data_IF_371397077915
#
_entry.id   IF_371397077915
#
_cell.length_a   1.000
_cell.length_b   1.000
_cell.length_c   1.000
_cell.angle_alpha   90.00
_cell.angle_beta   90.00
_cell.angle_gamma   90.00
#
_symmetry.space_group_name_H-M   'P 1'
#
loop_
_entity.id
_entity.type
_entity.pdbx_description
1 polymer ?
#
# COMPACT_ATOMS: atom_id res chain seq x y z
N UNK A 1 -14.34 26.08 38.56
CA UNK A 1 -13.24 25.12 37.59
C UNK A 1 -12.05 25.21 38.90
N UNK A 2 -11.94 24.16 39.40
CA UNK A 2 -10.88 23.29 40.43
C UNK A 2 -9.52 24.68 40.39
N UNK A 3 -9.55 24.51 42.16
CA UNK A 3 -8.72 25.91 42.39
C UNK A 3 -6.97 25.03 41.55
N UNK A 4 -7.01 24.22 41.55
CA UNK A 4 -5.72 22.80 40.93
C UNK A 4 -5.54 23.60 39.70
N UNK A 5 -6.34 24.27 38.70
CA UNK A 5 -5.84 24.66 37.37
C UNK A 5 -6.04 26.23 37.25
N UNK A 6 -6.31 26.81 38.35
CA UNK A 6 -5.89 28.21 38.42
C UNK A 6 -4.47 28.32 38.26
N UNK A 7 -4.00 28.91 37.14
CA UNK A 7 -2.35 29.40 36.67
C UNK A 7 -2.34 30.49 37.46
N UNK A 8 -1.77 31.21 38.59
CA UNK A 8 -1.93 32.54 39.60
C UNK A 8 -0.83 33.46 38.44
N UNK A 9 0.47 32.82 37.75
CA UNK A 9 1.65 33.38 36.92
C UNK A 9 1.83 33.42 35.31
N UNK A 10 1.94 34.13 34.44
CA UNK A 10 1.98 34.23 33.57
C UNK A 10 3.00 33.24 33.15
N UNK A 11 2.90 31.49 32.45
CA UNK A 11 3.87 30.74 31.88
C UNK A 11 4.12 31.39 30.96
N UNK A 12 5.73 31.58 30.98
CA UNK A 12 7.10 31.72 29.97
C UNK A 12 7.35 30.87 28.96
N UNK A 13 6.62 30.36 28.04
CA UNK A 13 7.12 28.91 26.94
C UNK A 13 8.02 29.74 26.55
N UNK A 14 9.72 29.19 26.84
CA UNK A 14 10.62 29.31 26.07
C UNK A 14 10.45 28.53 24.96
N UNK A 15 10.33 29.16 24.16
CA UNK A 15 10.96 28.26 22.59
C UNK A 15 12.18 28.39 22.20
N UNK A 16 12.91 27.23 22.41
CA UNK A 16 14.43 27.08 22.20
C UNK A 16 14.51 28.28 20.51
N UNK A 17 15.22 29.31 20.48
CA UNK A 17 15.70 29.84 19.78
C UNK A 17 16.90 28.96 18.65
N UNK A 18 17.15 27.94 18.95
CA UNK A 18 18.20 27.38 17.92
C UNK A 18 17.29 26.59 16.93
N UNK A 19 17.32 27.24 15.76
CA UNK A 19 17.69 26.50 14.24
C UNK A 19 18.24 25.54 14.41
N UNK A 20 18.17 24.32 15.35
CA UNK A 20 18.53 23.27 15.18
C UNK A 20 18.11 22.72 13.83
N UNK A 21 18.61 22.63 12.93
CA UNK A 21 18.58 21.84 11.30
C UNK A 21 17.24 20.51 11.38
N UNK A 22 16.07 20.86 10.75
CA UNK A 22 15.26 20.48 11.40
C UNK A 22 16.19 18.91 10.46
N UNK A 23 17.04 18.00 10.81
CA UNK A 23 16.96 16.39 10.72
C UNK A 23 15.75 16.10 10.01
N UNK A 24 15.73 16.13 8.71
CA UNK A 24 14.13 15.17 8.05
C UNK A 24 14.42 14.31 8.54
N UNK A 25 13.88 13.45 10.02
CA UNK A 25 13.90 12.23 10.57
C UNK A 25 12.95 11.63 9.35
N UNK A 26 13.39 10.52 8.42
CA UNK A 26 12.88 9.92 7.37
C UNK A 26 11.99 9.08 8.31
N UNK A 27 10.63 9.40 8.22
CA UNK A 27 9.31 8.78 8.58
C UNK A 27 9.18 7.53 7.84
N UNK A 28 9.88 6.47 8.82
CA UNK A 28 9.79 5.36 8.64
C UNK A 28 8.39 5.05 9.13
N UNK A 29 7.32 4.00 8.53
CA UNK A 29 6.29 3.60 8.47
C UNK A 29 6.18 2.61 9.74
N UNK A 30 5.34 2.33 10.95
CA UNK A 30 6.23 2.37 11.86
C UNK A 30 5.52 0.46 11.58
N UNK A 31 6.43 -0.52 12.91
CA UNK A 31 6.75 -2.09 12.07
C UNK A 31 5.67 -2.40 12.71
N UNK A 32 4.36 -2.57 12.44
CA UNK A 32 3.20 -3.78 12.82
C UNK A 32 3.08 -5.12 12.81
N UNK A 33 4.23 -5.73 12.18
CA UNK A 33 4.61 -7.36 12.41
C UNK A 33 4.40 -7.60 10.54
N UNK A 34 4.53 -9.06 10.56
CA UNK A 34 4.57 -9.31 8.60
C UNK A 34 3.17 -10.21 9.00
N UNK A 35 2.45 -9.58 9.01
CA UNK A 35 0.83 -9.78 9.19
C UNK A 35 0.47 -9.68 7.90
N UNK A 36 -1.04 -9.86 7.49
CA UNK A 36 -1.74 -8.69 6.93
C UNK A 36 -2.20 -7.55 7.02
N UNK A 37 -2.16 -7.31 8.52
CA UNK A 37 -2.17 -6.15 8.46
C UNK A 37 -1.14 -5.22 9.06
N UNK A 38 -0.11 -5.59 9.18
CA UNK A 38 1.07 -5.00 8.73
C UNK A 38 1.86 -4.59 6.80
N UNK A 39 1.29 -5.66 6.59
CA UNK A 39 1.24 -5.72 4.91
C UNK A 39 0.36 -4.13 4.56
N UNK A 40 -0.99 -4.57 4.71
CA UNK A 40 -1.75 -2.96 4.32
C UNK A 40 -1.60 -1.86 4.64
N UNK A 41 -0.60 -1.46 5.78
CA UNK A 41 -0.04 -0.49 6.71
C UNK A 41 0.77 -0.45 5.46
N UNK A 42 1.53 -0.84 5.61
CA UNK A 42 3.47 -0.36 4.72
C UNK A 42 3.09 -0.21 3.78
N UNK A 43 2.13 -1.16 2.43
CA UNK A 43 1.94 -0.75 1.13
C UNK A 43 0.78 0.64 1.28
N UNK A 44 -0.30 0.86 2.23
CA UNK A 44 -0.74 2.23 2.53
C UNK A 44 -0.24 3.71 2.94
N UNK A 45 1.10 3.13 3.73
CA UNK A 45 1.81 3.92 3.63
C UNK A 45 2.61 4.41 2.61
N UNK A 46 3.35 3.65 1.59
CA UNK A 46 3.84 4.18 0.43
C UNK A 46 2.90 4.58 -0.48
N UNK A 47 1.50 4.22 -0.74
CA UNK A 47 1.05 4.71 -1.82
C UNK A 47 0.82 6.48 -1.19
N UNK A 48 0.22 7.03 -0.36
CA UNK A 48 -0.15 8.10 0.30
C UNK A 48 -0.16 8.24 1.79
N UNK A 49 1.18 8.13 2.67
CA UNK A 49 1.22 8.37 3.45
C UNK A 49 0.13 7.67 4.64
N UNK A 50 -0.40 7.08 4.08
CA UNK A 50 -1.62 6.08 5.11
C UNK A 50 -2.78 7.57 4.80
N UNK A 51 -2.89 8.69 3.99
CA UNK A 51 -4.36 9.34 4.09
C UNK A 51 -5.14 8.57 3.22
N UNK A 52 -6.47 8.47 3.98
CA UNK A 52 -7.71 8.59 3.40
C UNK A 52 -7.62 9.34 2.06
N UNK A 53 -7.88 10.40 2.48
CA UNK A 53 -8.64 11.73 1.74
C UNK A 53 -7.66 12.17 0.77
N UNK A 54 -6.75 11.65 -0.04
CA UNK A 54 -5.76 12.40 -1.05
C UNK A 54 -6.54 11.68 -2.24
N UNK A 55 -6.15 12.49 -3.63
CA UNK A 55 -6.47 12.18 -4.58
C UNK A 55 -4.69 12.59 -4.87
N UNK A 56 -4.12 12.17 -5.91
CA UNK A 56 -2.71 12.34 -6.44
C UNK A 56 -3.23 12.97 -7.78
N UNK A 57 -2.14 13.59 -8.51
CA UNK A 57 -2.07 14.43 -9.91
C UNK A 57 -2.42 13.48 -11.09
N UNK A 58 -2.36 12.29 -11.02
CA UNK A 58 -2.93 11.21 -11.79
C UNK A 58 -4.51 10.53 -11.81
N UNK A 59 -5.25 11.21 -10.63
CA UNK A 59 -6.42 11.10 -10.35
C UNK A 59 -6.22 9.50 -9.59
N UNK A 60 -5.73 8.48 -8.48
CA UNK A 60 -5.76 7.54 -8.26
C UNK A 60 -6.42 8.52 -6.23
N UNK A 61 -7.08 7.16 -5.90
CA UNK A 61 -7.50 7.75 -5.29
C UNK A 61 -7.42 7.20 -3.87
N UNK A 62 -7.22 7.52 -2.48
CA UNK A 62 -7.67 7.33 -1.40
C UNK A 62 -6.22 6.75 -0.30
N UNK A 63 -6.09 6.13 0.70
CA UNK A 63 -5.38 5.30 1.56
C UNK A 63 -4.36 4.52 0.16
N UNK A 64 -4.92 3.92 -0.31
CA UNK A 64 -4.22 3.07 -2.12
C UNK A 64 -3.97 3.39 -2.84
N UNK A 65 -4.37 4.57 -3.29
CA UNK A 65 -4.17 4.96 -4.32
C UNK A 65 -4.98 4.01 -5.67
N UNK A 66 -6.07 4.11 -5.26
CA UNK A 66 -7.18 3.16 -6.66
C UNK A 66 -7.27 4.20 -7.70
N UNK A 67 -7.02 3.15 -8.85
CA UNK A 67 -7.68 3.91 -9.67
C UNK A 67 -9.30 3.57 -10.50
N UNK A 68 -9.72 4.77 -10.80
CA UNK A 68 -11.30 4.36 -10.99
C UNK A 68 -11.53 3.48 -11.67
N UNK A 69 -10.48 3.00 -12.76
CA UNK A 69 -10.86 1.37 -13.40
C UNK A 69 -10.94 0.04 -13.02
N UNK A 70 -10.19 0.80 -11.36
CA UNK A 70 -9.79 -0.62 -10.98
C UNK A 70 -11.11 -1.12 -9.99
N UNK A 71 -11.50 0.24 -9.37
CA UNK A 71 -12.12 0.52 -8.34
C UNK A 71 -14.06 0.10 -9.11
N UNK A 72 -13.91 0.09 -10.53
CA UNK A 72 -15.38 -0.15 -10.93
C UNK A 72 -15.27 -1.54 -11.49
N UNK A 73 -14.61 -2.40 -11.58
CA UNK A 73 -14.43 -3.61 -11.36
C UNK A 73 -14.35 -4.65 -10.19
N UNK A 74 -14.62 -3.52 -9.24
CA UNK A 74 -14.48 -4.27 -7.56
C UNK A 74 -16.43 -4.01 -7.16
N UNK A 75 -17.27 -3.05 -8.16
CA UNK A 75 -18.18 -2.47 -8.11
C UNK A 75 -18.36 -1.25 -7.19
N UNK A 76 -17.24 -0.32 -7.42
CA UNK A 76 -17.87 0.94 -6.62
C UNK A 76 -17.39 1.99 -7.97
N UNK A 77 -18.10 2.59 -8.25
CA UNK A 77 -18.85 3.68 -9.03
C UNK A 77 -18.69 4.88 -8.76
N UNK A 78 -19.02 5.34 -7.43
CA UNK A 78 -18.67 6.46 -6.86
C UNK A 78 -17.16 7.17 -6.01
N UNK A 79 -16.73 7.94 -7.22
CA UNK A 79 -15.52 7.76 -6.43
C UNK A 79 -15.34 9.05 -5.39
N UNK A 80 -16.14 10.29 -5.30
CA UNK A 80 -16.54 11.46 -4.24
C UNK A 80 -16.62 10.47 -2.67
N UNK A 81 -17.45 9.43 -3.02
CA UNK A 81 -18.08 8.48 -1.94
C UNK A 81 -16.83 7.42 -1.44
N UNK A 82 -16.29 7.39 -2.58
CA UNK A 82 -15.23 6.28 -1.99
C UNK A 82 -13.87 6.95 -1.41
N UNK A 83 -13.41 8.39 -1.57
CA UNK A 83 -12.77 9.00 -1.00
C UNK A 83 -13.41 9.28 0.33
N UNK A 84 -14.35 9.65 0.66
CA UNK A 84 -15.28 9.74 2.20
C UNK A 84 -15.40 8.84 2.92
N UNK A 85 -15.02 7.85 3.12
CA UNK A 85 -15.41 6.21 2.78
C UNK A 85 -13.86 5.18 3.30
N UNK A 86 -13.26 5.59 4.51
CA UNK A 86 -12.63 4.80 4.86
C UNK A 86 -12.36 3.29 4.79
N UNK A 87 -13.75 2.81 5.57
CA UNK A 87 -14.14 1.32 5.95
C UNK A 87 -14.51 0.60 4.29
N UNK A 88 -15.03 1.87 3.38
CA UNK A 88 -15.14 1.03 1.79
C UNK A 88 -13.92 1.05 1.21
N UNK A 89 -13.11 2.27 1.59
CA UNK A 89 -11.69 1.47 1.22
C UNK A 89 -10.53 0.63 1.43
N UNK A 90 -10.70 0.05 2.94
CA UNK A 90 -10.43 -0.93 3.85
C UNK A 90 -10.76 -2.24 2.49
N UNK A 91 -12.35 -2.08 2.41
CA UNK A 91 -12.79 -3.59 2.01
C UNK A 91 -12.60 -3.99 0.18
N UNK A 92 -12.39 -2.17 -0.08
CA UNK A 92 -11.84 -2.40 -1.82
C UNK A 92 -10.64 -2.84 -1.93
N UNK A 93 -9.04 -2.54 -0.66
CA UNK A 93 -8.08 -3.10 -0.77
C UNK A 93 -8.24 -4.62 -0.74
N UNK A 94 -8.83 -5.18 0.44
CA UNK A 94 -8.95 -6.36 0.27
C UNK A 94 -9.76 -7.39 -0.70
N UNK A 95 -10.69 -6.72 -0.81
CA UNK A 95 -11.02 -7.03 -2.09
C UNK A 95 -10.24 -7.06 -4.10
N UNK A 96 -9.58 -6.21 -3.74
CA UNK A 96 -8.13 -6.18 -4.93
C UNK A 96 -7.33 -7.62 -4.67
N UNK A 97 -7.09 -7.29 -3.18
CA UNK A 97 -5.85 -8.85 -3.17
C UNK A 97 -6.54 -9.95 -3.30
N UNK A 98 -7.59 -10.08 -2.95
CA UNK A 98 -8.07 -11.35 -3.20
C UNK A 98 -8.43 -11.65 -4.30
N UNK A 99 -8.55 -10.75 -5.21
CA UNK A 99 -9.13 -11.25 -7.02
C UNK A 99 -7.66 -11.43 -6.98
N UNK A 100 -6.35 -10.43 -6.84
CA UNK A 100 -5.23 -10.31 -7.26
C UNK A 100 -4.08 -11.68 -7.26
N UNK A 101 -4.49 -12.31 -5.39
CA UNK A 101 -4.11 -13.50 -5.70
C UNK A 101 -5.13 -14.62 -6.71
N UNK A 102 -6.16 -14.59 -7.01
CA UNK A 102 -7.09 -15.65 -7.80
C UNK A 102 -6.17 -15.41 -9.14
N UNK A 103 -5.84 -14.25 -9.30
CA UNK A 103 -5.55 -14.10 -11.32
C UNK A 103 -4.32 -14.14 -11.62
N UNK A 104 -3.09 -14.42 -10.34
CA UNK A 104 -1.73 -14.78 -10.01
C UNK A 104 -1.86 -16.44 -9.05
N UNK A 105 -2.59 -17.02 -9.03
CA UNK A 105 -2.06 -18.36 -8.16
C UNK A 105 -1.37 -18.96 -8.95
N UNK A 106 -1.28 -19.49 -9.96
CA UNK A 106 -0.58 -20.27 -10.47
C UNK A 106 1.08 -19.74 -10.92
N UNK A 107 1.32 -18.77 -10.85
CA UNK A 107 2.22 -18.00 -10.81
C UNK A 107 2.93 -18.05 -9.44
N UNK A 108 1.87 -17.84 -8.45
CA UNK A 108 2.31 -17.60 -7.04
C UNK A 108 3.14 -19.14 -6.80
N UNK A 109 2.07 -20.35 -6.95
CA UNK A 109 2.65 -21.76 -6.77
C UNK A 109 4.03 -21.93 -7.23
N UNK A 110 4.02 -21.33 -8.80
CA UNK A 110 5.27 -21.74 -9.54
C UNK A 110 6.63 -20.97 -9.60
N UNK A 111 6.55 -19.46 -8.73
CA UNK A 111 7.68 -18.47 -8.61
C UNK A 111 8.14 -18.41 -7.16
N UNK A 112 6.93 -18.31 -5.75
CA UNK A 112 7.12 -18.64 -4.65
C UNK A 112 8.49 -19.30 -4.18
N UNK A 113 9.39 -18.59 -3.70
CA UNK A 113 10.66 -19.36 -2.91
C UNK A 113 11.93 -18.92 -4.89
N UNK A 114 11.41 -18.74 -5.51
CA UNK A 114 12.55 -18.26 -6.52
C UNK A 114 13.29 -16.83 -6.13
N UNK A 115 14.51 -16.79 -6.62
CA UNK A 115 15.27 -15.30 -7.52
C UNK A 115 15.08 -15.54 -9.06
N UNK A 116 14.63 -13.84 -9.02
CA UNK A 116 14.64 -13.42 -10.47
C UNK A 116 15.29 -11.95 -10.24
N UNK A 117 15.98 -11.70 -11.17
CA UNK A 117 17.31 -10.74 -11.18
C UNK A 117 17.68 -10.69 -9.43
N UNK A 118 17.99 -11.21 -9.16
CA UNK A 118 18.64 -10.86 -7.59
C UNK A 118 17.20 -11.00 -5.85
N UNK A 119 15.96 -10.60 -6.57
CA UNK A 119 14.89 -10.49 -5.61
C UNK A 119 14.18 -11.83 -5.18
N UNK A 120 14.21 -12.34 -4.33
CA UNK A 120 13.32 -12.99 -3.66
C UNK A 120 12.10 -12.82 -4.27
N UNK A 121 11.33 -14.22 -4.34
CA UNK A 121 9.69 -13.74 -5.02
C UNK A 121 9.22 -14.35 -3.74
N UNK A 122 8.39 -13.52 -3.09
CA UNK A 122 7.69 -13.56 -1.73
C UNK A 122 5.71 -13.84 -2.05
N UNK A 123 5.40 -14.10 -1.81
CA UNK A 123 3.42 -14.28 -2.10
C UNK A 123 2.96 -12.66 -2.48
N UNK A 124 3.36 -12.06 -1.09
CA UNK A 124 3.38 -10.59 -0.73
C UNK A 124 3.59 -9.69 -1.61
N UNK A 125 5.13 -10.02 -1.54
CA UNK A 125 5.43 -8.85 -2.84
C UNK A 125 4.74 -8.95 -4.15
N UNK A 126 4.65 -10.34 -4.69
CA UNK A 126 3.56 -10.30 -5.96
C UNK A 126 2.05 -9.62 -5.79
N UNK A 127 1.72 -9.74 -4.92
CA UNK A 127 0.10 -8.98 -4.34
C UNK A 127 0.63 -7.48 -4.62
N UNK A 128 1.95 -7.20 -4.00
CA UNK A 128 2.12 -5.49 -3.36
C UNK A 128 2.85 -5.16 -5.30
N UNK A 129 2.96 -6.04 -5.86
CA UNK A 129 3.64 -5.60 -7.30
C UNK A 129 1.95 -5.64 -8.24
N UNK A 130 1.21 -6.47 -7.98
CA UNK A 130 0.23 -6.57 -8.80
C UNK A 130 -0.91 -5.35 -8.38
N UNK A 131 -0.84 -4.80 -6.96
CA UNK A 131 -1.49 -3.86 -6.98
C UNK A 131 -1.07 -2.17 -7.88
N UNK A 132 0.20 -2.21 -7.86
CA UNK A 132 1.19 -1.08 -8.33
C UNK A 132 1.18 -1.75 -10.02
N UNK A 133 1.33 -2.11 -10.40
CA UNK A 133 1.34 -2.57 -12.23
C UNK A 133 0.35 -3.44 -12.84
N UNK A 134 -0.63 -4.06 -11.61
CA UNK A 134 -1.62 -4.95 -12.39
C UNK A 134 -1.40 -6.11 -12.34
N UNK A 135 -2.40 -7.18 -12.46
CA UNK A 135 -1.37 -8.58 -12.02
C UNK A 135 -0.98 -9.07 -13.68
N UNK A 136 -1.57 -8.66 -14.96
CA UNK A 136 -0.88 -8.74 -16.28
C UNK A 136 0.66 -8.29 -16.59
N UNK A 137 0.92 -7.36 -16.20
CA UNK A 137 2.12 -6.85 -16.15
C UNK A 137 3.11 -7.99 -15.28
N UNK A 138 2.95 -7.63 -13.86
CA UNK A 138 3.49 -9.40 -12.69
C UNK A 138 3.47 -10.68 -13.25
N UNK A 139 2.83 -10.93 -14.37
CA UNK A 139 2.24 -12.01 -14.85
C UNK A 139 4.00 -11.93 -15.99
N UNK A 140 3.58 -11.10 -16.99
CA UNK A 140 4.89 -10.73 -17.96
C UNK A 140 5.91 -10.49 -16.91
N UNK A 141 6.07 -10.13 -16.01
CA UNK A 141 7.54 -9.81 -15.62
C UNK A 141 8.12 -11.73 -14.85
N UNK A 142 7.41 -12.10 -14.35
CA UNK A 142 7.29 -13.19 -13.73
C UNK A 142 7.69 -14.02 -14.73
N UNK A 143 7.23 -14.49 -16.09
CA UNK A 143 7.39 -15.43 -17.06
C UNK A 143 8.27 -15.13 -17.87
N UNK A 144 9.40 -13.91 -17.88
CA UNK A 144 9.59 -13.21 -18.51
C UNK A 144 11.41 -13.30 -17.49
N UNK A 145 10.53 -13.57 -16.22
CA UNK A 145 12.25 -14.00 -15.36
C UNK A 145 12.71 -12.62 -15.55
N UNK A 146 12.05 -11.68 -15.68
CA UNK A 146 12.45 -10.11 -14.92
C UNK A 146 13.04 -9.17 -16.60
N UNK A 147 12.77 -9.62 -17.28
CA UNK A 147 12.91 -9.27 -18.52
C UNK A 147 11.97 -7.80 -19.14
N UNK A 148 11.07 -7.84 -18.23
CA UNK A 148 9.71 -7.14 -18.79
C UNK A 148 9.35 -6.31 -17.39
N UNK A 149 10.37 -5.37 -17.08
CA UNK A 149 9.86 -4.72 -15.70
C UNK A 149 9.72 -3.47 -15.76
N UNK A 150 8.38 -3.52 -15.83
CA UNK A 150 7.52 -2.22 -15.98
C UNK A 150 7.45 -1.00 -14.75
N UNK A 151 7.92 -0.08 -14.92
CA UNK A 151 7.71 1.29 -13.67
C UNK A 151 6.13 1.98 -13.88
N UNK A 152 5.85 2.46 -13.02
CA UNK A 152 5.00 3.37 -12.86
C UNK A 152 5.09 4.54 -13.43
N UNK A 153 3.65 5.59 -13.14
CA UNK A 153 3.90 6.86 -13.52
C UNK A 153 5.38 7.54 -12.84
N UNK A 154 5.53 7.31 -11.77
CA UNK A 154 6.83 7.74 -10.58
C UNK A 154 7.98 7.16 -10.84
N UNK A 155 8.14 6.02 -12.06
CA UNK A 155 8.89 5.35 -12.19
C UNK A 155 9.71 4.25 -11.42
N UNK A 156 8.90 3.66 -10.19
CA UNK A 156 8.55 2.72 -9.38
C UNK A 156 8.30 1.08 -10.11
N UNK A 157 9.58 0.58 -10.10
CA UNK A 157 9.79 -0.72 -10.68
C UNK A 157 8.29 -2.31 -9.97
N UNK A 158 8.31 -3.19 -10.56
CA UNK A 158 7.84 -3.94 -10.34
C UNK A 158 8.86 -4.66 -9.44
N UNK A 159 10.04 -5.31 -9.64
CA UNK A 159 10.95 -5.50 -8.83
C UNK A 159 11.40 -4.92 -7.43
N UNK A 160 11.40 -3.60 -7.71
CA UNK A 160 11.20 -2.66 -6.27
C UNK A 160 10.25 -3.13 -5.52
N UNK A 161 8.56 -2.85 -5.78
CA UNK A 161 7.56 -3.84 -4.82
C UNK A 161 7.60 -5.06 -4.68
N UNK A 162 8.09 -6.24 -5.73
CA UNK A 162 8.88 -7.18 -4.92
C UNK A 162 9.58 -7.36 -4.28
N UNK A 163 10.49 -6.70 -3.77
CA UNK A 163 11.77 -6.65 -3.00
C UNK A 163 11.45 -5.92 -1.73
N UNK A 164 10.67 -4.65 -1.38
CA UNK A 164 10.24 -4.13 -0.95
C UNK A 164 8.83 -4.67 -0.02
N UNK A 165 8.06 -5.15 -0.32
CA UNK A 165 6.90 -5.91 0.24
C UNK A 165 7.02 -7.45 0.07
N UNK A 166 8.36 -8.08 0.47
CA UNK A 166 8.38 -9.69 0.69
C UNK A 166 7.95 -9.69 2.14
N UNK A 167 7.95 -11.11 2.13
CA UNK A 167 8.13 -11.39 3.56
C UNK A 167 6.88 -11.44 4.66
N UNK A 168 5.70 -11.07 3.95
CA UNK A 168 4.73 -10.66 4.73
C UNK A 168 3.48 -11.99 4.65
N UNK A 169 3.08 -12.65 5.81
CA UNK A 169 2.20 -13.35 5.75
C UNK A 169 0.86 -13.26 5.17
N UNK A 170 0.10 -13.78 3.95
CA UNK A 170 -0.57 -13.53 3.31
C UNK A 170 -1.89 -14.46 3.41
N UNK A 171 -1.84 -15.83 4.31
CA UNK A 171 -2.19 -16.63 4.34
C UNK A 171 -3.83 -16.67 4.89
N UNK A 172 -3.95 -15.60 5.05
CA UNK A 172 -5.66 -15.10 5.67
C UNK A 172 -6.36 -14.63 4.61
N UNK A 173 -5.19 -13.77 3.07
CA UNK A 173 -6.27 -13.74 2.04
C UNK A 173 -6.81 -14.79 1.31
N UNK A 174 -8.08 -15.50 1.27
CA UNK A 174 -8.28 -16.17 0.26
C UNK A 174 -8.83 -15.86 -0.93
N UNK A 175 -8.43 -16.06 -2.02
CA UNK A 175 -8.46 -16.09 -3.55
C UNK A 175 -9.92 -16.20 -3.86
N UNK A 176 -10.22 -15.27 -4.72
CA UNK A 176 -11.40 -15.31 -4.91
C UNK A 176 -11.56 -14.92 -6.08
N UNK A 177 -12.49 -14.87 -7.73
CA UNK A 177 -12.15 -14.85 -9.00
C UNK A 177 -12.79 -13.48 -9.37
N UNK A 178 -13.93 -13.31 -8.99
CA UNK A 178 -14.67 -11.61 -9.09
C UNK A 178 -15.46 -11.30 -8.20
N UNK A 179 -14.49 -10.98 -6.89
CA UNK A 179 -15.01 -10.53 -5.80
C UNK A 179 -15.19 -8.96 -6.02
N UNK A 180 -16.61 -8.65 -5.48
CA UNK A 180 -17.06 -7.08 -5.21
C UNK A 180 -16.71 -6.98 -3.85
N UNK A 181 -17.14 -5.34 -3.22
CA UNK A 181 -16.93 -4.28 -2.15
C UNK A 181 -18.29 -4.97 -1.55
#
# INVERSE_FOLDING_TARGET
VPSSLKVNEPTMVLFPKDKTTLRTTSIFPPFIGSSYVGFKEALGFKESSGNYFITNTYGYLGKYQFGIATLNLMGVYNASQFLLDPELQERAFYTNMTRNKWILRKDINRFKGKRIKGVQITESGILAAAHLAGAGNVKRFLRSYGNHDKCDAYGTSISEYLQKFGGYDLSAIRPKRNPKV
#
